data_IF_526428828614
#
_entry.id   IF_526428828614
#
_cell.length_a   1.000
_cell.length_b   1.000
_cell.length_c   1.000
_cell.angle_alpha   90.00
_cell.angle_beta   90.00
_cell.angle_gamma   90.00
#
_symmetry.space_group_name_H-M   'P 1'
#
loop_
_entity.id
_entity.type
_entity.pdbx_description
1 polymer ?
#
# COMPACT_ATOMS: atom_id res chain seq x y z
N UNK A 1 15.20 -0.06 -8.82
CA UNK A 1 14.29 1.41 -8.22
C UNK A 1 13.07 0.75 -6.88
N UNK A 2 13.49 0.47 -6.10
CA UNK A 2 12.54 0.57 -4.52
C UNK A 2 11.50 0.90 -5.28
N UNK A 3 9.75 -0.13 -5.23
CA UNK A 3 8.81 0.38 -4.75
C UNK A 3 8.18 1.12 -3.79
N UNK A 4 8.96 1.67 -2.87
CA UNK A 4 8.51 2.56 -1.89
C UNK A 4 9.21 3.76 -2.28
N UNK A 5 10.16 3.57 -3.27
CA UNK A 5 10.28 5.35 -3.65
C UNK A 5 9.56 5.83 -4.41
N UNK A 6 9.31 4.87 -5.28
CA UNK A 6 7.69 5.00 -6.68
C UNK A 6 6.46 5.94 -5.57
N UNK A 7 6.28 5.06 -4.72
CA UNK A 7 5.13 5.08 -3.69
C UNK A 7 6.13 6.70 -2.93
N UNK A 8 6.54 6.86 -2.55
CA UNK A 8 6.85 7.93 -1.76
C UNK A 8 6.76 9.31 -2.61
N UNK A 9 7.27 9.19 -3.84
CA UNK A 9 7.47 10.03 -4.50
C UNK A 9 6.14 10.62 -5.37
N UNK A 10 5.49 9.47 -5.57
CA UNK A 10 3.77 9.75 -5.88
C UNK A 10 2.99 10.37 -4.61
N UNK A 11 3.54 10.46 -3.67
CA UNK A 11 2.64 10.94 -3.04
C UNK A 11 3.25 12.08 -2.32
N UNK A 12 4.80 12.74 -2.05
CA UNK A 12 4.93 13.84 -2.51
C UNK A 12 4.31 14.99 -3.81
N UNK A 13 4.36 14.19 -4.94
CA UNK A 13 3.66 14.68 -6.19
C UNK A 13 2.34 15.23 -5.79
N UNK A 14 1.22 14.43 -5.23
CA UNK A 14 0.12 14.62 -5.03
C UNK A 14 0.14 15.78 -4.22
N UNK A 15 0.94 15.96 -2.92
CA UNK A 15 0.27 16.87 -1.84
C UNK A 15 0.91 17.96 -2.60
N UNK A 16 1.90 17.97 -3.45
CA UNK A 16 2.47 19.71 -4.22
C UNK A 16 1.40 19.90 -5.26
N UNK A 17 0.54 18.90 -5.63
CA UNK A 17 -0.64 19.32 -6.30
C UNK A 17 -1.79 19.57 -5.88
N UNK A 18 -2.03 19.04 -4.83
CA UNK A 18 -3.12 19.64 -3.74
C UNK A 18 -2.76 21.11 -3.43
N UNK A 19 -1.57 21.33 -3.08
CA UNK A 19 -0.85 22.82 -2.26
C UNK A 19 -1.49 23.65 -3.62
N UNK A 20 -0.90 23.82 -4.73
CA UNK A 20 -1.09 24.42 -6.18
C UNK A 20 -2.91 24.50 -6.42
N UNK A 21 -3.12 23.72 -6.75
CA UNK A 21 -4.89 23.95 -6.68
C UNK A 21 -5.40 24.58 -5.87
N UNK A 22 -4.93 24.66 -3.89
CA UNK A 22 -5.56 25.84 -3.53
C UNK A 22 -5.12 26.71 -3.56
N UNK A 23 -3.93 26.99 -3.96
CA UNK A 23 -3.63 28.44 -4.47
C UNK A 23 -4.49 28.95 -5.89
N UNK A 24 -4.63 28.18 -6.46
CA UNK A 24 -4.86 28.53 -7.74
C UNK A 24 -6.72 28.79 -7.74
N UNK A 25 -7.13 28.14 -6.38
CA UNK A 25 -8.83 28.53 -6.66
C UNK A 25 -8.15 29.93 -5.49
N UNK A 26 -7.28 30.36 -4.76
CA UNK A 26 -7.42 31.30 -3.92
C UNK A 26 -7.24 32.70 -4.40
N UNK A 27 -6.38 32.62 -5.69
CA UNK A 27 -6.30 33.76 -6.93
C UNK A 27 -7.03 33.66 -7.68
N UNK A 28 -8.17 32.96 -8.01
CA UNK A 28 -9.32 33.05 -8.41
C UNK A 28 -10.19 33.40 -7.89
N UNK A 29 -10.09 33.20 -6.28
CA UNK A 29 -11.74 34.43 -5.56
C UNK A 29 -10.46 35.64 -5.41
N UNK A 30 -9.35 36.01 -5.00
CA UNK A 30 -9.03 37.36 -5.49
C UNK A 30 -9.17 38.40 -6.38
N UNK A 31 -9.27 37.45 -7.46
CA UNK A 31 -9.30 38.26 -8.70
C UNK A 31 -10.87 38.69 -9.24
N UNK A 32 -11.97 38.01 -8.20
CA UNK A 32 -13.15 38.34 -8.18
C UNK A 32 -13.85 37.86 -9.29
N UNK A 33 -12.69 36.49 -9.97
CA UNK A 33 -14.30 35.60 -10.75
C UNK A 33 -14.63 34.64 -9.96
N UNK A 34 -14.32 34.50 -8.67
CA UNK A 34 -15.04 33.21 -7.99
C UNK A 34 -15.71 33.77 -6.47
N UNK A 35 -16.43 33.68 -5.74
CA UNK A 35 -16.64 34.39 -4.85
C UNK A 35 -15.86 32.80 -3.20
N UNK A 36 -15.35 33.39 -2.47
CA UNK A 36 -15.28 32.80 -1.39
C UNK A 36 -15.79 31.44 -1.19
N UNK A 37 -17.02 31.58 -0.68
CA UNK A 37 -18.00 30.33 -1.12
C UNK A 37 -18.47 29.48 -2.00
N UNK A 38 -17.83 30.14 -3.19
CA UNK A 38 -17.74 29.12 -4.38
C UNK A 38 -16.39 28.33 -4.76
N UNK A 39 -15.34 28.93 -4.23
CA UNK A 39 -13.98 28.58 -4.10
C UNK A 39 -13.81 27.45 -3.18
N UNK A 40 -14.17 27.44 -1.97
CA UNK A 40 -14.23 26.36 -0.79
C UNK A 40 -14.78 25.21 -1.42
N UNK A 41 -16.12 25.51 -1.52
CA UNK A 41 -17.18 24.56 -2.31
C UNK A 41 -16.37 23.84 -3.53
N UNK A 42 -16.37 24.33 -4.40
CA UNK A 42 -15.10 23.23 -5.76
C UNK A 42 -13.74 22.51 -5.06
N UNK A 43 -13.49 23.25 -3.69
CA UNK A 43 -12.26 22.43 -3.39
C UNK A 43 -12.51 21.13 -3.06
N UNK A 44 -13.61 21.39 -2.30
CA UNK A 44 -14.01 20.32 -1.34
C UNK A 44 -15.02 19.39 -2.50
N UNK A 45 -15.54 19.88 -3.42
CA UNK A 45 -15.88 18.50 -4.11
C UNK A 45 -15.17 17.62 -4.89
N UNK A 46 -13.98 18.63 -5.07
CA UNK A 46 -12.54 17.86 -6.00
C UNK A 46 -12.03 16.96 -4.96
N UNK A 47 -11.59 17.43 -3.76
CA UNK A 47 -11.06 16.73 -2.73
C UNK A 47 -12.10 15.31 -2.33
N UNK A 48 -13.18 14.95 -1.93
CA UNK A 48 -14.69 14.30 -1.96
C UNK A 48 -14.74 13.32 -3.41
N UNK A 49 -14.58 13.72 -4.33
CA UNK A 49 -14.57 13.40 -5.19
C UNK A 49 -13.12 12.62 -5.79
N UNK A 50 -12.03 12.77 -5.33
CA UNK A 50 -10.82 12.16 -5.40
C UNK A 50 -10.79 11.21 -4.50
N UNK A 51 -11.48 11.47 -3.90
CA UNK A 51 -10.99 10.42 -2.21
C UNK A 51 -11.94 9.67 -2.46
N UNK A 52 -12.94 9.51 -2.87
CA UNK A 52 -13.95 8.38 -3.50
C UNK A 52 -13.12 7.78 -4.59
N UNK A 53 -12.55 7.83 -5.81
CA UNK A 53 -11.76 7.75 -6.46
C UNK A 53 -10.84 7.08 -6.40
N UNK A 54 -10.06 7.43 -5.52
CA UNK A 54 -8.64 7.16 -4.39
C UNK A 54 -8.89 6.09 -4.09
N UNK A 55 -9.99 5.34 -3.30
CA UNK A 55 -10.20 4.59 -2.60
C UNK A 55 -10.30 3.73 -3.57
N UNK A 56 -10.77 3.33 -4.60
CA UNK A 56 -11.76 2.51 -5.83
C UNK A 56 -10.28 2.32 -6.58
N UNK A 57 -9.75 3.21 -7.14
CA UNK A 57 -8.44 2.70 -7.31
C UNK A 57 -7.63 2.11 -6.44
N UNK A 58 -7.12 2.40 -5.07
CA UNK A 58 -6.05 1.87 -3.93
C UNK A 58 -7.00 0.34 -4.11
N UNK A 59 -8.28 -0.33 -4.30
CA UNK A 59 -8.53 -1.23 -4.25
C UNK A 59 -8.00 -2.17 -5.44
N UNK A 60 -8.44 -1.54 -6.55
CA UNK A 60 -7.93 -2.37 -7.94
C UNK A 60 -6.66 -2.34 -7.65
N UNK A 61 -5.86 -1.26 -7.47
CA UNK A 61 -3.89 -1.57 -7.24
C UNK A 61 -4.21 -2.78 -6.33
N UNK A 62 -4.45 -2.62 -4.90
CA UNK A 62 -4.12 -3.86 -4.32
C UNK A 62 -4.73 -4.99 -5.08
N UNK A 63 -5.62 -5.55 -5.34
CA UNK A 63 -5.65 -6.56 -6.15
C UNK A 63 -4.75 -6.99 -7.58
N UNK A 64 -4.32 -6.08 -8.27
CA UNK A 64 -3.85 -6.24 -9.24
C UNK A 64 -2.24 -6.06 -8.59
N UNK A 65 -1.86 -5.93 -7.93
CA UNK A 65 -0.39 -5.78 -6.90
C UNK A 65 -0.25 -7.46 -6.38
N UNK A 66 -1.73 -7.75 -5.19
CA UNK A 66 -1.67 -9.14 -4.95
C UNK A 66 -1.49 -10.47 -5.92
N UNK A 67 -2.47 -10.23 -7.42
CA UNK A 67 -2.53 -10.89 -8.07
C UNK A 67 -0.99 -10.97 -8.94
N UNK A 68 -0.48 -9.92 -9.02
CA UNK A 68 0.82 -10.09 -9.65
C UNK A 68 1.74 -10.80 -8.83
N UNK A 69 1.86 -10.48 -7.40
CA UNK A 69 2.47 -11.02 -6.46
C UNK A 69 2.54 -12.47 -6.58
N UNK A 70 1.16 -13.15 -6.52
CA UNK A 70 0.67 -14.23 -6.59
C UNK A 70 1.32 -14.82 -7.83
N UNK A 71 1.35 -14.44 -9.12
CA UNK A 71 1.78 -14.58 -10.30
C UNK A 71 3.06 -14.91 -10.37
N UNK A 72 3.77 -14.22 -9.57
CA UNK A 72 5.25 -13.68 -10.01
C UNK A 72 5.54 -15.14 -8.71
N UNK A 73 5.12 -15.99 -8.03
CA UNK A 73 5.39 -16.67 -7.01
C UNK A 73 6.57 -15.95 -6.02
N UNK A 74 6.44 -14.38 -5.83
CA UNK A 74 7.01 -14.10 -4.37
C UNK A 74 6.41 -14.26 -3.44
N UNK A 75 7.22 -15.23 -2.53
CA UNK A 75 6.38 -15.88 -1.19
C UNK A 75 6.11 -14.67 -0.52
N UNK A 76 5.34 -14.62 -0.02
CA UNK A 76 5.00 -13.28 0.84
C UNK A 76 5.60 -13.20 2.18
N UNK A 77 5.54 -12.74 2.99
CA UNK A 77 6.22 -12.80 4.67
C UNK A 77 5.73 -13.43 5.58
N UNK A 78 4.22 -13.75 5.17
CA UNK A 78 3.69 -15.03 6.31
C UNK A 78 3.80 -16.41 5.90
N UNK A 79 3.91 -16.69 4.25
CA UNK A 79 4.50 -18.12 3.03
C UNK A 79 6.04 -18.33 4.02
N UNK A 80 7.04 -17.57 4.26
CA UNK A 80 8.06 -17.44 4.99
C UNK A 80 8.11 -17.69 6.35
N UNK A 81 7.15 -17.20 7.35
CA UNK A 81 7.03 -17.61 8.66
C UNK A 81 6.50 -19.08 8.53
N UNK A 82 5.30 -19.35 7.83
CA UNK A 82 4.48 -20.82 7.97
C UNK A 82 6.03 -22.02 7.20
N UNK A 83 6.54 -21.15 6.45
CA UNK A 83 8.08 -22.39 5.73
C UNK A 83 9.32 -22.78 6.94
N UNK A 84 9.01 -21.67 8.07
CA UNK A 84 9.91 -21.79 8.71
C UNK A 84 9.52 -22.13 9.78
N UNK A 85 8.12 -22.72 10.46
CA UNK A 85 7.19 -23.04 10.94
C UNK A 85 7.45 -24.61 10.77
N UNK A 86 6.94 -24.87 9.62
CA UNK A 86 7.41 -26.36 9.05
C UNK A 86 8.40 -27.08 9.27
N UNK A 87 10.14 -25.93 9.39
CA UNK A 87 11.01 -26.41 9.35
C UNK A 87 11.23 -26.61 10.81
N UNK A 88 11.06 -25.77 11.77
CA UNK A 88 10.95 -26.37 13.18
C UNK A 88 10.51 -27.48 13.73
N UNK A 89 9.35 -27.56 12.59
CA UNK A 89 8.61 -28.69 13.42
C UNK A 89 8.93 -29.72 13.09
N UNK A 90 9.25 -30.05 11.28
CA UNK A 90 10.17 -31.07 11.27
C UNK A 90 11.77 -31.38 12.02
N UNK A 91 12.45 -30.54 12.34
CA UNK A 91 13.77 -30.38 13.43
C UNK A 91 13.44 -30.99 14.26
N UNK A 92 12.19 -30.53 14.90
CA UNK A 92 11.61 -30.88 16.62
C UNK A 92 11.75 -32.54 16.32
N UNK A 93 11.03 -32.90 15.16
CA UNK A 93 10.28 -33.93 14.99
C UNK A 93 11.87 -35.29 14.58
N UNK A 94 12.48 -34.61 14.13
CA UNK A 94 14.12 -35.31 13.36
C UNK A 94 14.56 -35.66 15.00
N UNK A 95 14.92 -34.13 15.56
CA UNK A 95 16.00 -34.54 17.30
C UNK A 95 14.91 -35.33 18.03
N UNK A 96 13.45 -35.95 17.85
CA UNK A 96 12.82 -36.36 18.87
C UNK A 96 13.13 -38.02 18.19
N UNK A 97 12.83 -38.45 16.85
CA UNK A 97 13.34 -39.39 16.38
C UNK A 97 14.96 -40.32 16.40
N UNK A 98 15.86 -39.08 15.93
CA UNK A 98 17.44 -39.32 16.49
C UNK A 98 17.66 -39.34 18.54
N UNK A 99 16.63 -38.84 18.80
CA UNK A 99 17.00 -39.18 20.47
C UNK A 99 16.33 -40.30 20.74
N UNK A 100 15.48 -41.65 20.32
CA UNK A 100 15.10 -42.53 19.99
C UNK A 100 16.19 -43.91 19.60
N UNK A 101 17.32 -43.17 18.77
CA UNK A 101 17.78 -44.35 18.10
C UNK A 101 18.93 -45.04 18.86
N UNK A 102 19.02 -43.94 20.16
CA UNK A 102 20.19 -44.24 21.13
C UNK A 102 19.81 -45.35 22.48
N UNK A 103 19.49 -46.55 22.22
CA UNK A 103 19.50 -46.88 23.05
C UNK A 103 18.68 -48.76 22.38
N UNK A 104 19.78 -49.64 22.03
CA UNK A 104 18.81 -51.09 21.50
C UNK A 104 19.96 -51.71 20.88
N UNK A 105 21.25 -52.56 21.37
CA UNK A 105 22.07 -53.32 20.62
C UNK A 105 22.98 -52.65 19.92
#
# INVERSE_FOLDING_TARGET
>A
MTIFDVARNAVLAGFGMQEKVREFVDDLVKKGELNESQGAKLVKEWTEKADKDSSELFKNISETISSTLDKMKIPTKDDFDKMNQKIEDISARIKKLEGGGGCGN
#
